data_IF_929969966922
#
_entry.id   IF_929969966922
#
_cell.length_a   1.000
_cell.length_b   1.000
_cell.length_c   1.000
_cell.angle_alpha   90.00
_cell.angle_beta   90.00
_cell.angle_gamma   90.00
#
_symmetry.space_group_name_H-M   'P 1'
#
loop_
_entity.id
_entity.type
_entity.pdbx_description
1 polymer ?
#
# COMPACT_ATOMS: atom_id res chain seq x y z
N UNK A 1 75.73 -1.85 10.96
CA UNK A 1 76.50 -2.50 9.46
C UNK A 1 75.82 -3.12 8.83
N UNK A 2 74.32 -3.32 8.26
CA UNK A 2 73.66 -2.17 7.72
C UNK A 2 72.68 -2.71 7.56
N UNK A 3 72.02 -1.69 7.65
CA UNK A 3 70.91 -1.49 6.78
C UNK A 3 69.48 -2.47 6.41
N UNK A 4 68.22 -2.12 7.12
CA UNK A 4 66.88 -1.44 7.04
C UNK A 4 66.60 -1.07 5.36
N UNK A 5 66.20 -2.18 4.96
CA UNK A 5 65.53 -2.28 3.77
C UNK A 5 64.96 -3.47 2.91
N UNK A 6 63.84 -3.75 3.96
CA UNK A 6 63.16 -5.15 3.48
C UNK A 6 61.35 -4.33 3.03
N UNK A 7 61.61 -3.12 3.12
CA UNK A 7 60.76 -2.50 2.31
C UNK A 7 60.30 -1.73 1.28
N UNK A 8 61.01 -2.79 0.23
CA UNK A 8 61.03 -2.63 -1.12
C UNK A 8 61.19 -3.57 -2.14
N UNK A 9 59.60 -3.82 -2.54
CA UNK A 9 59.56 -4.11 -4.08
C UNK A 9 57.76 -4.12 -3.79
N UNK A 10 57.34 -3.56 -3.33
CA UNK A 10 55.94 -3.02 -3.29
C UNK A 10 55.65 -2.15 -5.19
N UNK A 11 55.52 -3.17 -5.86
CA UNK A 11 55.80 -2.78 -7.38
C UNK A 11 54.44 -1.29 -7.58
N UNK A 12 54.98 -0.19 -7.70
CA UNK A 12 54.24 0.85 -8.11
C UNK A 12 53.46 0.84 -9.04
N UNK A 13 53.31 -0.39 -10.20
CA UNK A 13 52.40 -0.19 -11.00
C UNK A 13 51.43 -1.47 -10.31
N UNK A 14 51.75 -2.49 -9.26
CA UNK A 14 50.83 -2.98 -8.65
C UNK A 14 49.67 -2.26 -7.56
N UNK A 15 50.05 -1.66 -6.89
CA UNK A 15 49.30 -0.71 -5.99
C UNK A 15 48.79 0.42 -6.93
N UNK A 16 49.27 1.05 -8.02
CA UNK A 16 48.16 1.68 -8.77
C UNK A 16 47.04 0.74 -9.53
N UNK A 17 47.19 -0.27 -9.96
CA UNK A 17 46.51 -1.14 -10.62
C UNK A 17 45.19 -1.87 -9.25
N UNK A 18 46.15 -2.14 -7.99
CA UNK A 18 45.24 -2.46 -6.80
C UNK A 18 44.10 -0.82 -6.50
N UNK A 19 45.09 -0.07 -6.34
CA UNK A 19 44.33 1.54 -6.14
C UNK A 19 42.91 1.79 -7.29
N UNK A 20 43.42 1.50 -8.43
CA UNK A 20 42.42 2.16 -9.31
C UNK A 20 40.97 0.89 -9.48
N UNK A 21 41.43 -0.45 -9.13
CA UNK A 21 40.41 -1.42 -8.77
C UNK A 21 39.51 -0.74 -7.62
N UNK A 22 40.04 -0.28 -6.83
CA UNK A 22 39.91 0.10 -4.97
C UNK A 22 38.38 1.02 -5.56
N UNK A 23 39.15 2.09 -6.42
CA UNK A 23 38.43 3.18 -7.24
C UNK A 23 37.17 2.87 -7.93
N UNK A 24 37.72 2.03 -8.96
CA UNK A 24 36.30 1.46 -9.35
C UNK A 24 34.73 0.71 -9.32
N UNK A 25 35.76 0.09 -7.47
CA UNK A 25 34.52 -0.58 -6.95
C UNK A 25 34.00 0.30 -6.13
N UNK A 26 34.68 1.48 -5.64
CA UNK A 26 34.08 2.53 -4.36
C UNK A 26 32.72 3.23 -5.64
N UNK A 27 33.49 3.49 -6.92
CA UNK A 27 32.72 4.49 -7.98
C UNK A 27 31.30 3.74 -8.22
N UNK A 28 31.48 2.37 -8.62
CA UNK A 28 30.54 1.18 -8.63
C UNK A 28 29.47 1.26 -7.50
N UNK A 29 30.19 0.96 -6.25
CA UNK A 29 29.22 1.08 -4.93
C UNK A 29 28.53 2.44 -4.59
N UNK A 30 28.98 3.53 -4.95
CA UNK A 30 28.54 4.95 -4.74
C UNK A 30 27.33 5.27 -5.98
N UNK A 31 27.58 4.33 -7.14
CA UNK A 31 26.30 4.68 -8.10
C UNK A 31 25.35 3.50 -7.82
N UNK A 32 25.75 2.47 -7.54
CA UNK A 32 24.60 1.48 -7.20
C UNK A 32 23.50 2.68 -5.92
N UNK A 33 24.40 3.02 -5.30
CA UNK A 33 23.60 3.34 -3.66
C UNK A 33 22.61 4.64 -4.17
N UNK A 34 23.26 5.28 -4.95
CA UNK A 34 22.45 7.04 -5.73
C UNK A 34 21.33 6.51 -6.33
N UNK A 35 21.57 4.76 -7.15
CA UNK A 35 20.49 4.66 -8.06
C UNK A 35 19.35 3.93 -6.99
N UNK A 36 19.69 3.45 -5.79
CA UNK A 36 19.17 3.18 -5.00
C UNK A 36 17.96 4.01 -4.22
N UNK A 37 18.54 4.99 -4.25
CA UNK A 37 17.73 6.07 -3.72
C UNK A 37 16.74 6.75 -3.84
N UNK A 38 16.53 7.07 -5.35
CA UNK A 38 15.05 7.30 -5.65
C UNK A 38 13.86 6.41 -5.57
N UNK A 39 13.93 4.81 -5.98
CA UNK A 39 12.45 4.23 -5.32
C UNK A 39 12.42 4.22 -4.45
N UNK A 40 13.61 3.86 -3.31
CA UNK A 40 13.57 4.12 -1.55
C UNK A 40 12.81 5.15 -1.69
N UNK A 41 13.28 6.47 -1.79
CA UNK A 41 12.74 7.47 -1.33
C UNK A 41 11.14 7.99 -1.60
N UNK A 42 10.89 7.10 -2.48
CA UNK A 42 9.38 7.53 -3.21
C UNK A 42 8.28 6.63 -2.29
N UNK A 43 8.94 5.12 -2.43
CA UNK A 43 8.23 4.34 -1.21
C UNK A 43 7.92 4.63 0.09
N UNK A 44 8.81 5.15 0.79
CA UNK A 44 8.84 5.91 1.93
C UNK A 44 7.89 7.09 1.97
N UNK A 45 7.79 7.92 0.75
CA UNK A 45 6.72 9.18 0.93
C UNK A 45 5.37 8.56 0.74
N UNK A 46 5.31 7.10 0.15
CA UNK A 46 4.17 7.13 0.22
C UNK A 46 3.22 5.82 1.02
N UNK A 47 3.99 5.31 2.18
CA UNK A 47 3.60 4.95 3.09
C UNK A 47 2.72 5.55 3.98
N UNK A 48 3.11 6.66 4.31
CA UNK A 48 2.35 7.66 5.27
C UNK A 48 1.20 7.80 4.54
N UNK A 49 0.87 8.10 3.48
CA UNK A 49 -0.58 8.20 3.10
C UNK A 49 -1.37 6.91 2.67
N UNK A 50 -0.83 6.11 2.82
CA UNK A 50 -1.28 4.64 3.00
C UNK A 50 -2.05 4.36 4.24
N UNK A 51 -0.80 4.96 5.34
CA UNK A 51 -0.98 4.25 7.17
C UNK A 51 -2.41 5.42 7.37
N UNK A 52 -2.34 6.99 6.93
CA UNK A 52 -3.28 8.04 7.31
C UNK A 52 -4.43 7.37 6.71
N UNK A 53 -4.64 6.53 5.35
CA UNK A 53 -5.85 6.27 4.73
C UNK A 53 -6.25 4.94 5.76
N UNK A 54 -5.26 4.01 5.96
CA UNK A 54 -6.12 3.09 6.75
C UNK A 54 -6.36 3.18 8.30
N UNK A 55 -5.94 4.75 8.61
CA UNK A 55 -6.52 4.94 9.68
C UNK A 55 -8.37 6.15 9.66
N UNK A 56 -7.83 6.41 8.59
CA UNK A 56 -9.30 7.23 8.49
C UNK A 56 -9.99 5.69 8.24
N UNK A 57 -10.27 4.85 7.74
CA UNK A 57 -11.02 3.62 7.45
C UNK A 57 -11.52 3.25 8.80
N UNK A 58 -10.43 2.84 9.73
CA UNK A 58 -10.63 2.38 11.31
C UNK A 58 -11.60 3.63 11.57
N UNK A 59 -11.14 4.71 11.67
CA UNK A 59 -12.42 5.77 12.42
C UNK A 59 -13.57 5.81 12.04
N UNK A 60 -13.88 5.78 10.74
CA UNK A 60 -15.28 5.90 9.78
C UNK A 60 -16.04 4.53 10.18
N UNK A 61 -15.24 3.60 10.18
CA UNK A 61 -15.61 2.32 10.34
C UNK A 61 -16.51 1.63 11.95
N UNK A 62 -15.48 2.43 13.24
CA UNK A 62 -15.91 3.01 14.30
C UNK A 62 -17.30 3.65 14.61
N UNK A 63 -17.27 4.92 13.85
CA UNK A 63 -18.15 5.68 14.06
C UNK A 63 -19.47 5.10 13.57
N UNK A 64 -19.29 4.38 11.99
CA UNK A 64 -20.16 3.97 11.70
C UNK A 64 -21.12 2.84 12.28
N UNK A 65 -20.10 2.27 13.26
CA UNK A 65 -20.59 0.88 13.48
C UNK A 65 -21.47 1.49 15.02
N UNK A 66 -21.15 2.21 15.68
CA UNK A 66 -21.23 3.01 16.77
C UNK A 66 -22.93 3.77 16.62
N UNK A 67 -22.86 4.56 15.56
CA UNK A 67 -24.25 5.16 15.14
C UNK A 67 -25.37 4.11 14.68
N UNK A 68 -24.94 2.58 14.03
CA UNK A 68 -25.84 2.07 13.41
C UNK A 68 -26.20 0.79 14.51
N UNK A 69 -25.48 0.50 15.57
CA UNK A 69 -25.85 0.30 16.60
C UNK A 69 -26.65 0.89 17.49
N UNK A 70 -26.66 2.19 17.42
CA UNK A 70 -27.60 3.04 18.23
C UNK A 70 -28.81 3.31 17.71
N UNK A 71 -28.93 3.22 16.45
CA UNK A 71 -30.32 3.35 15.73
C UNK A 71 -31.12 1.72 15.85
N UNK A 72 -30.12 0.84 15.36
CA UNK A 72 -30.79 -0.16 16.09
C UNK A 72 -31.25 -0.53 17.24
N UNK A 73 -30.57 0.11 18.81
CA UNK A 73 -31.61 -0.24 19.91
C UNK A 73 -32.29 0.60 19.60
N UNK A 74 -32.34 2.03 19.22
CA UNK A 74 -33.69 2.53 19.24
C UNK A 74 -35.04 1.89 18.13
N UNK A 75 -34.86 1.01 17.39
CA UNK A 75 -35.50 0.55 16.37
C UNK A 75 -36.06 -0.94 17.53
N UNK A 76 -35.22 -1.61 18.13
CA UNK A 76 -35.64 -2.91 19.02
C UNK A 76 -36.48 -2.57 20.17
N UNK A 77 -36.17 -0.82 20.66
CA UNK A 77 -37.10 -0.70 21.20
C UNK A 77 -38.53 -0.05 21.06
N UNK A 78 -38.84 0.40 20.37
CA UNK A 78 -40.21 0.84 19.21
C UNK A 78 -40.39 0.02 18.78
N UNK A 79 -39.92 -1.33 18.37
CA UNK A 79 -40.96 -2.75 18.32
C UNK A 79 -41.38 -3.12 19.36
N UNK A 80 -40.57 -3.31 20.36
CA UNK A 80 -41.13 -3.72 21.69
C UNK A 80 -42.40 -3.12 21.80
N UNK A 81 -42.42 -1.29 22.08
CA UNK A 81 -43.52 -0.62 22.39
C UNK A 81 -44.94 -0.88 21.23
N UNK A 82 -44.76 -1.67 20.49
CA UNK A 82 -45.31 -1.92 19.20
C UNK A 82 -46.09 -3.25 19.74
N UNK A 83 -45.08 -4.27 19.68
CA UNK A 83 -45.30 -5.71 20.35
C UNK A 83 -46.61 -5.27 21.64
N UNK A 84 -46.31 -4.92 22.60
CA UNK A 84 -47.09 -4.51 24.01
C UNK A 84 -47.98 -4.01 23.49
N UNK A 85 -48.46 -2.90 22.79
CA UNK A 85 -49.61 -2.96 22.23
C UNK A 85 -50.48 -3.39 21.55
N UNK A 86 -50.05 -4.45 20.35
CA UNK A 86 -50.44 -5.69 19.97
C UNK A 86 -51.45 -6.74 21.38
N UNK A 87 -50.60 -6.79 22.37
CA UNK A 87 -50.94 -7.61 23.08
C UNK A 87 -52.16 -7.01 24.13
N UNK A 88 -52.46 -6.22 23.72
CA UNK A 88 -53.73 -5.68 24.57
C UNK A 88 -54.58 -6.07 23.99
N UNK A 89 -56.12 -7.02 24.57
CA UNK A 89 -57.00 -7.68 24.55
C UNK A 89 -58.11 -6.32 23.91
N UNK A 90 -58.21 -5.04 24.01
CA UNK A 90 -58.51 -4.12 23.03
C UNK A 90 -57.70 -3.15 23.10
N UNK A 91 -57.71 -2.75 21.94
CA UNK A 91 -57.19 -1.36 20.89
C UNK A 91 -57.79 -0.30 20.86
N UNK A 92 -57.57 0.80 21.78
CA UNK A 92 -58.34 2.29 21.94
C UNK A 92 -57.92 2.54 20.64
N UNK A 93 -58.42 4.06 20.31
CA UNK A 93 -57.95 4.63 18.90
C UNK A 93 -56.83 5.34 19.25
N UNK A 94 -56.49 5.51 20.48
CA UNK A 94 -54.75 6.57 20.87
C UNK A 94 -53.88 5.39 20.50
N UNK A 95 -54.38 4.19 21.04
CA UNK A 95 -52.95 2.81 21.04
C UNK A 95 -52.72 2.73 19.31
N UNK A 96 -53.88 2.79 18.56
CA UNK A 96 -53.55 2.59 16.90
C UNK A 96 -53.25 4.07 16.63
N UNK A 97 -53.15 5.24 17.40
CA UNK A 97 -52.30 6.38 16.92
C UNK A 97 -50.97 6.03 17.26
N UNK A 98 -50.36 5.46 18.49
CA UNK A 98 -49.52 5.48 19.17
C UNK A 98 -48.45 4.37 18.21
N UNK A 99 -49.34 3.44 17.55
CA UNK A 99 -49.09 2.57 16.56
C UNK A 99 -48.74 3.02 15.19
N UNK A 100 -49.30 3.85 14.81
CA UNK A 100 -49.08 4.73 13.79
C UNK A 100 -47.53 5.62 13.84
N UNK A 101 -47.93 6.46 14.70
CA UNK A 101 -45.95 6.89 15.36
C UNK A 101 -45.35 6.32 15.35
N UNK A 102 -45.15 4.88 15.80
CA UNK A 102 -43.60 3.96 16.53
C UNK A 102 -43.64 3.10 14.97
N UNK A 103 -44.55 3.21 13.93
CA UNK A 103 -44.20 2.63 12.94
C UNK A 103 -43.54 3.86 12.26
N UNK A 104 -43.83 4.80 11.93
CA UNK A 104 -43.52 6.05 11.68
C UNK A 104 -42.10 6.28 11.83
N UNK A 105 -41.98 6.51 13.25
CA UNK A 105 -40.49 6.65 13.56
C UNK A 105 -39.30 5.23 13.35
N UNK A 106 -40.04 3.89 13.64
CA UNK A 106 -39.23 2.70 13.10
C UNK A 106 -38.73 2.95 11.63
N UNK A 107 -40.03 3.37 10.38
CA UNK A 107 -39.19 3.90 9.28
C UNK A 107 -38.32 4.81 9.24
N UNK A 108 -38.29 5.78 9.62
CA UNK A 108 -37.80 6.87 9.74
C UNK A 108 -35.98 6.23 10.04
N UNK A 109 -35.83 5.27 11.01
CA UNK A 109 -34.97 4.84 11.95
C UNK A 109 -34.24 3.87 11.00
N UNK A 110 -34.97 3.29 9.94
CA UNK A 110 -34.38 2.60 8.79
C UNK A 110 -33.52 3.16 8.00
N UNK A 111 -34.24 4.36 7.67
CA UNK A 111 -33.91 5.33 6.56
C UNK A 111 -32.52 5.79 7.09
N UNK A 112 -32.67 6.19 8.62
CA UNK A 112 -31.10 6.40 9.03
C UNK A 112 -30.24 5.77 8.67
N UNK A 113 -30.85 4.32 9.44
CA UNK A 113 -29.59 2.91 9.49
C UNK A 113 -28.94 3.27 7.78
N UNK A 114 -29.50 3.26 6.94
CA UNK A 114 -29.24 3.43 5.41
C UNK A 114 -28.41 4.38 4.77
N UNK A 115 -28.52 5.53 5.79
CA UNK A 115 -27.86 6.67 5.64
C UNK A 115 -26.30 6.64 6.17
N UNK A 116 -26.88 5.89 7.90
CA UNK A 116 -24.98 5.37 8.40
C UNK A 116 -24.13 4.82 7.55
N UNK A 117 -24.96 3.58 6.92
CA UNK A 117 -24.54 2.74 5.96
C UNK A 117 -23.57 3.00 5.05
N UNK A 118 -24.15 4.42 4.07
CA UNK A 118 -23.46 5.24 3.11
C UNK A 118 -21.55 5.18 3.73
N UNK A 119 -21.32 5.32 4.39
CA UNK A 119 -19.49 5.18 4.92
C UNK A 119 -18.99 4.12 4.38
N UNK A 120 -19.73 3.60 3.69
CA UNK A 120 -18.76 1.98 3.13
C UNK A 120 -18.59 2.65 1.64
N UNK A 121 -18.67 3.35 1.22
CA UNK A 121 -18.06 4.04 -0.16
C UNK A 121 -17.01 4.74 0.30
N UNK A 122 -16.51 5.59 1.18
CA UNK A 122 -15.36 6.42 1.85
C UNK A 122 -14.57 5.31 2.10
N UNK A 123 -14.74 4.14 2.91
CA UNK A 123 -14.28 3.05 2.99
C UNK A 123 -13.55 2.45 1.91
N UNK A 124 -14.05 2.37 1.19
CA UNK A 124 -13.93 1.24 -0.03
C UNK A 124 -12.85 2.13 -1.36
N UNK A 125 -12.93 3.69 -0.99
CA UNK A 125 -12.47 4.00 -1.92
C UNK A 125 -10.97 4.37 -0.92
N UNK A 126 -10.95 4.55 0.59
CA UNK A 126 -9.48 4.78 1.04
C UNK A 126 -9.11 2.91 1.39
N UNK A 127 -9.57 1.96 0.80
CA UNK A 127 -9.20 0.85 0.53
C UNK A 127 -8.81 1.13 -0.53
N UNK A 128 -8.58 1.44 -1.78
CA UNK A 128 -8.45 1.34 -3.06
C UNK A 128 -7.21 2.42 -2.92
N UNK A 129 -7.05 2.99 -2.35
CA UNK A 129 -5.63 4.04 -2.19
C UNK A 129 -4.84 3.40 -1.28
N UNK A 130 -4.95 2.56 -0.58
CA UNK A 130 -3.83 1.57 -0.02
C UNK A 130 -3.56 0.31 -0.86
N UNK A 131 -4.69 -0.09 -1.50
CA UNK A 131 -4.09 -1.18 -2.59
C UNK A 131 -3.11 -0.83 -3.09
N UNK A 132 -3.12 0.58 -4.07
CA UNK A 132 -2.46 1.09 -4.94
C UNK A 132 -1.32 1.71 -4.43
N UNK A 133 -1.21 2.50 -3.00
CA UNK A 133 -0.06 2.34 -2.62
C UNK A 133 0.98 0.78 -2.08
N UNK A 134 0.29 0.68 -1.55
CA UNK A 134 1.12 -1.14 -1.77
C UNK A 134 1.44 -1.60 -2.87
N UNK A 135 0.77 -1.08 -3.75
CA UNK A 135 1.24 -1.61 -5.27
C UNK A 135 2.81 -0.83 -5.74
N UNK A 136 2.86 0.15 -5.72
CA UNK A 136 3.78 1.37 -5.96
C UNK A 136 5.31 0.92 -5.17
N UNK A 137 4.89 0.88 -3.45
CA UNK A 137 5.57 0.19 -2.83
C UNK A 137 6.50 -0.93 -3.35
N UNK A 138 6.06 -1.81 -3.48
CA UNK A 138 5.90 -3.57 -3.97
C UNK A 138 6.62 -3.56 -5.48
N UNK A 139 6.11 -2.87 -6.59
CA UNK A 139 7.12 -2.43 -7.41
C UNK A 139 8.50 -1.58 -7.33
N UNK A 140 8.31 -0.84 -6.17
CA UNK A 140 9.74 0.02 -6.17
C UNK A 140 10.60 -0.83 -5.28
N UNK A 141 10.79 -1.76 -4.38
CA UNK A 141 11.38 -3.11 -3.89
C UNK A 141 11.86 -3.71 -5.08
N UNK A 142 11.02 -3.77 -5.97
CA UNK A 142 11.32 -5.15 -6.91
C UNK A 142 12.28 -4.29 -7.73
N UNK A 143 12.17 -3.05 -8.18
CA UNK A 143 13.10 -1.94 -8.85
C UNK A 143 14.34 -2.19 -8.10
N UNK A 144 14.39 -1.84 -7.01
CA UNK A 144 15.41 -2.03 -5.86
C UNK A 144 16.45 -3.16 -5.81
N UNK A 145 15.51 -4.75 -6.18
CA UNK A 145 16.13 -5.80 -5.57
C UNK A 145 16.58 -6.00 -7.72
N UNK A 146 15.97 -5.96 -8.72
CA UNK A 146 16.89 -5.85 -9.68
C UNK A 146 17.93 -5.30 -9.59
N UNK A 147 18.28 -3.71 -9.54
CA UNK A 147 19.24 -2.60 -9.22
C UNK A 147 20.52 -3.59 -8.67
N UNK A 148 20.16 -4.02 -7.41
CA UNK A 148 21.13 -4.90 -6.31
C UNK A 148 21.51 -6.02 -7.57
N UNK A 149 20.86 -6.82 -8.12
CA UNK A 149 21.10 -8.14 -8.50
C UNK A 149 21.68 -7.99 -10.11
N UNK A 150 21.25 -6.83 -10.62
CA UNK A 150 22.12 -6.86 -11.87
C UNK A 150 23.58 -6.47 -11.75
N UNK A 151 24.01 -5.57 -11.17
CA UNK A 151 24.89 -4.86 -10.80
C UNK A 151 26.29 -6.48 -10.48
N UNK A 152 25.83 -7.11 -9.56
CA UNK A 152 26.59 -8.24 -9.21
C UNK A 152 26.83 -9.19 -10.11
N UNK A 153 26.63 -9.15 -11.41
CA UNK A 153 26.73 -9.52 -13.02
C UNK A 153 28.50 -9.66 -13.35
N UNK A 154 28.88 -10.21 -12.47
CA UNK A 154 30.16 -10.92 -13.24
C UNK A 154 30.78 -12.44 -13.05
N UNK A 155 30.00 -13.05 -12.94
CA UNK A 155 29.83 -14.38 -12.50
C UNK A 155 28.59 -15.24 -12.12
N UNK A 156 28.31 -16.04 -12.82
CA UNK A 156 26.93 -17.03 -12.85
C UNK A 156 25.51 -16.50 -12.53
N UNK A 157 24.88 -16.60 -13.73
CA UNK A 157 23.63 -16.60 -13.82
C UNK A 157 22.67 -17.36 -12.77
N UNK A 158 22.50 -16.42 -11.20
CA UNK A 158 21.68 -17.43 -10.04
C UNK A 158 20.51 -17.41 -10.66
N UNK A 159 19.72 -18.16 -10.34
CA UNK A 159 18.09 -19.00 -10.49
C UNK A 159 17.55 -18.16 -10.11
N UNK A 160 17.76 -17.18 -9.08
CA UNK A 160 17.42 -16.59 -8.71
C UNK A 160 17.10 -14.91 -9.21
N UNK A 161 17.92 -14.53 -10.35
CA UNK A 161 17.90 -13.16 -11.09
C UNK A 161 16.65 -14.18 -12.57
N UNK A 162 16.59 -15.06 -12.85
CA UNK A 162 15.77 -15.90 -13.93
C UNK A 162 14.15 -15.66 -13.10
N UNK A 163 13.69 -15.93 -11.95
CA UNK A 163 12.98 -16.03 -11.02
C UNK A 163 12.49 -14.24 -10.75
N UNK A 164 13.14 -13.71 -10.81
CA UNK A 164 12.99 -12.58 -10.81
C UNK A 164 12.93 -11.30 -11.75
N UNK A 165 13.15 -11.95 -12.91
CA UNK A 165 12.68 -11.69 -14.07
C UNK A 165 11.84 -12.24 -14.84
N UNK A 166 10.74 -13.06 -14.23
CA UNK A 166 9.92 -14.05 -14.39
C UNK A 166 8.76 -12.87 -14.05
N UNK A 167 8.59 -13.26 -12.63
CA UNK A 167 8.04 -12.07 -11.96
C UNK A 167 7.89 -10.85 -12.53
N UNK A 168 8.98 -10.13 -12.68
CA UNK A 168 8.97 -8.74 -13.54
C UNK A 168 8.63 -9.04 -14.47
N UNK A 169 8.35 -9.73 -15.67
CA UNK A 169 8.04 -10.19 -17.03
C UNK A 169 6.66 -10.68 -16.56
N UNK A 170 5.58 -11.17 -16.22
CA UNK A 170 4.63 -11.72 -15.65
C UNK A 170 4.21 -10.45 -15.15
N UNK A 171 4.38 -9.67 -15.00
CA UNK A 171 3.62 -8.01 -14.10
C UNK A 171 3.97 -7.25 -15.38
N UNK A 172 4.86 -6.89 -15.92
CA UNK A 172 5.11 -5.94 -17.12
C UNK A 172 4.49 -6.01 -18.47
N UNK A 173 3.86 -7.27 -18.19
CA UNK A 173 2.78 -7.69 -19.65
C UNK A 173 1.76 -6.39 -19.71
N UNK A 174 2.00 -5.64 -19.04
CA UNK A 174 0.50 -4.62 -18.97
C UNK A 174 1.08 -3.90 -20.43
N UNK A 175 0.56 -3.77 -21.63
CA UNK A 175 0.62 -3.34 -22.61
C UNK A 175 1.40 -1.74 -22.64
N UNK A 176 0.44 -0.96 -21.42
CA UNK A 176 0.62 0.07 -21.40
C UNK A 176 2.47 1.04 -21.12
N UNK A 177 2.98 -0.17 -20.58
CA UNK A 177 4.51 0.33 -20.08
C UNK A 177 5.49 -0.19 -21.21
N UNK A 178 4.79 -1.09 -22.13
CA UNK A 178 5.81 -1.56 -23.36
C UNK A 178 5.96 -0.60 -24.44
N UNK A 179 4.73 -0.04 -24.47
CA UNK A 179 5.41 1.43 -25.30
C UNK A 179 5.98 2.55 -24.62
N UNK A 180 5.86 2.75 -23.59
CA UNK A 180 6.72 4.19 -23.03
C UNK A 180 8.00 3.46 -23.02
N UNK A 181 8.59 2.03 -22.87
CA UNK A 181 10.23 1.58 -22.81
C UNK A 181 10.60 1.77 -24.20
N UNK A 182 9.79 1.53 -25.19
CA UNK A 182 9.85 1.23 -26.73
C UNK A 182 10.07 2.83 -27.10
N UNK A 183 9.20 3.65 -26.30
CA UNK A 183 9.18 5.45 -26.98
C UNK A 183 11.02 6.20 -26.21
N UNK A 184 11.56 5.31 -25.08
CA UNK A 184 12.36 6.22 -24.56
C UNK A 184 13.59 5.24 -25.34
N UNK A 185 13.74 3.81 -26.01
CA UNK A 185 14.41 3.23 -26.53
C UNK A 185 14.74 3.87 -27.69
N UNK A 186 13.61 4.42 -28.30
CA UNK A 186 13.27 4.96 -30.17
C UNK A 186 14.31 6.95 -29.58
N UNK A 187 14.01 6.83 -28.27
CA UNK A 187 14.58 8.05 -28.41
C UNK A 187 15.73 8.31 -28.15
N UNK A 188 16.02 7.26 -27.46
CA UNK A 188 18.03 7.29 -27.18
C UNK A 188 19.12 6.34 -28.22
N UNK A 189 18.54 5.94 -29.59
CA UNK A 189 18.73 5.65 -30.45
C UNK A 189 19.31 3.87 -30.43
N UNK A 190 18.77 3.44 -30.04
CA UNK A 190 19.02 1.80 -29.70
C UNK A 190 17.39 0.91 -30.36
#
# INVERSE_FOLDING_TARGET
MSDETDLARVDPERLSTQLGTIVREIHSALKTISALSGPLVSAQATLPGATESLSEVSSMTEEASQSILTLIEEQIDLQRKMEALLHKETLTPTDLSHLESYLSLDQQSTLRVMGALGFQDLVQQNLKKIGQSIQIVENKLLEVLMLLHWEKGSGEESEGKKLLGELYKAKVGDPTRQRLVDEILREYGV
#
